data_IF_214180002622
#
_entry.id   IF_214180002622
#
_cell.length_a   1.000
_cell.length_b   1.000
_cell.length_c   1.000
_cell.angle_alpha   90.00
_cell.angle_beta   90.00
_cell.angle_gamma   90.00
#
_symmetry.space_group_name_H-M   'P 1'
#
loop_
_entity.id
_entity.type
_entity.pdbx_description
1 polymer ?
#
# COMPACT_ATOMS: atom_id res chain seq x y z
N UNK A 1 33.56 -29.36 21.46
CA UNK A 1 33.53 -29.30 20.08
C UNK A 1 32.15 -28.40 19.59
N UNK A 2 32.70 -27.36 18.95
CA UNK A 2 31.68 -26.24 18.98
C UNK A 2 30.38 -26.94 18.40
N UNK A 3 29.12 -26.90 18.83
CA UNK A 3 28.09 -26.78 18.60
C UNK A 3 27.50 -25.55 17.93
N UNK A 4 26.59 -25.67 17.02
CA UNK A 4 25.56 -24.66 16.37
C UNK A 4 25.87 -24.20 15.14
N UNK A 5 25.58 -24.28 13.90
CA UNK A 5 25.08 -23.65 12.51
C UNK A 5 24.27 -22.41 12.82
N UNK A 6 25.33 -21.36 12.74
CA UNK A 6 25.13 -20.42 12.24
C UNK A 6 24.91 -19.72 11.32
N UNK A 7 23.88 -19.89 10.63
CA UNK A 7 23.44 -19.43 9.16
C UNK A 7 22.76 -18.06 9.15
N UNK A 8 23.38 -17.11 9.75
CA UNK A 8 22.61 -16.03 9.48
C UNK A 8 22.09 -15.71 8.35
N UNK A 9 20.30 -15.31 8.68
CA UNK A 9 20.26 -14.60 7.65
C UNK A 9 20.37 -13.26 7.05
N UNK A 10 21.24 -13.29 6.05
CA UNK A 10 22.12 -12.18 5.83
C UNK A 10 21.16 -11.30 4.89
N UNK A 11 20.16 -12.16 4.18
CA UNK A 11 19.05 -11.77 2.89
C UNK A 11 17.78 -10.94 3.79
N UNK A 12 17.55 -11.35 4.86
CA UNK A 12 16.53 -10.63 5.70
C UNK A 12 17.03 -9.71 6.01
N UNK A 13 17.96 -8.74 6.72
CA UNK A 13 18.47 -7.40 7.71
C UNK A 13 18.77 -6.71 6.57
N UNK A 14 19.32 -7.11 5.02
CA UNK A 14 19.20 -6.73 4.05
C UNK A 14 17.77 -5.63 3.24
N UNK A 15 17.43 -6.80 2.83
CA UNK A 15 15.40 -6.92 2.38
C UNK A 15 14.69 -5.24 3.48
N UNK A 16 15.20 -5.54 4.76
CA UNK A 16 14.46 -4.94 5.66
C UNK A 16 15.11 -3.54 5.26
N UNK A 17 16.08 -2.81 5.13
CA UNK A 17 16.45 -1.47 5.51
C UNK A 17 16.30 -1.30 4.32
N UNK A 18 16.43 -1.65 2.98
CA UNK A 18 15.94 -1.30 1.73
C UNK A 18 14.47 -0.82 1.55
N UNK A 19 13.02 -1.79 2.19
CA UNK A 19 12.34 -1.57 2.31
C UNK A 19 11.66 -0.58 3.01
N UNK A 20 12.55 -0.10 4.02
CA UNK A 20 12.11 0.88 5.22
C UNK A 20 12.46 2.70 4.07
N UNK A 21 13.45 1.90 3.61
CA UNK A 21 13.71 3.54 2.83
C UNK A 21 12.63 3.60 1.60
N UNK A 22 12.49 2.63 0.59
CA UNK A 22 11.19 2.74 0.22
C UNK A 22 9.84 3.14 0.71
N UNK A 23 9.70 2.73 1.65
CA UNK A 23 8.29 3.41 2.69
C UNK A 23 8.13 4.20 3.08
N UNK A 24 9.37 4.89 3.50
CA UNK A 24 9.51 7.07 3.53
C UNK A 24 8.66 7.59 2.33
N UNK A 25 9.36 7.25 1.05
CA UNK A 25 9.02 8.06 -0.03
C UNK A 25 7.49 7.30 -0.75
N UNK A 26 7.56 6.13 -0.76
CA UNK A 26 6.14 5.44 -0.44
C UNK A 26 4.44 5.79 0.03
N UNK A 27 5.07 6.28 1.80
CA UNK A 27 3.72 6.53 2.42
C UNK A 27 3.56 8.18 2.26
N UNK A 28 4.67 8.76 1.65
CA UNK A 28 4.29 10.28 1.28
C UNK A 28 3.53 10.07 -0.37
N UNK A 29 3.68 9.56 -1.17
CA UNK A 29 3.74 9.33 -2.30
C UNK A 29 1.58 8.56 -2.03
N UNK A 30 1.56 7.52 -1.02
CA UNK A 30 0.40 7.65 -0.75
C UNK A 30 -0.51 8.54 -0.29
N UNK A 31 0.19 9.48 0.43
CA UNK A 31 -0.89 10.53 1.23
C UNK A 31 -1.32 11.46 0.30
N UNK A 32 -0.19 11.73 -0.43
CA UNK A 32 -0.61 12.59 -1.67
C UNK A 32 -1.74 12.21 -2.46
N UNK A 33 -1.56 10.59 -2.75
CA UNK A 33 -2.41 9.98 -3.40
C UNK A 33 -4.03 10.33 -3.11
N UNK A 34 -3.80 9.83 -1.80
CA UNK A 34 -5.00 10.14 -0.61
C UNK A 34 -5.66 11.59 -0.70
N UNK A 35 -5.16 12.61 -0.75
CA UNK A 35 -5.78 13.71 -1.26
C UNK A 35 -5.90 13.86 -2.32
N UNK A 36 -5.08 13.53 -3.14
CA UNK A 36 -5.66 13.60 -4.93
C UNK A 36 -7.47 13.08 -4.99
N UNK A 37 -7.42 12.11 -4.72
CA UNK A 37 -8.53 11.01 -4.36
C UNK A 37 -9.49 12.09 -3.52
N UNK A 38 -9.34 12.16 -2.60
CA UNK A 38 -10.56 13.53 -2.04
C UNK A 38 -10.97 14.72 -3.10
N UNK A 39 -9.62 15.55 -3.63
CA UNK A 39 -10.05 16.39 -4.40
C UNK A 39 -10.95 16.12 -5.54
N UNK A 40 -10.45 14.89 -6.62
CA UNK A 40 -11.35 13.90 -7.90
C UNK A 40 -12.52 13.91 -7.23
N UNK A 41 -12.91 13.29 -6.11
CA UNK A 41 -13.96 13.27 -5.77
C UNK A 41 -14.84 14.36 -5.66
N UNK A 42 -14.55 15.53 -4.65
CA UNK A 42 -15.34 16.80 -4.66
C UNK A 42 -15.39 17.30 -6.24
N UNK A 43 -14.39 17.61 -6.95
CA UNK A 43 -14.66 18.05 -8.43
C UNK A 43 -15.55 17.41 -9.10
N UNK A 44 -15.60 15.93 -8.75
CA UNK A 44 -16.39 15.02 -9.92
C UNK A 44 -17.66 15.46 -8.93
N UNK A 45 -17.73 15.48 -7.60
CA UNK A 45 -19.26 15.63 -6.90
C UNK A 45 -20.02 17.28 -7.69
N UNK A 46 -19.14 18.39 -7.58
CA UNK A 46 -19.85 19.22 -8.33
C UNK A 46 -19.93 19.34 -9.78
N UNK A 47 -19.02 18.71 -10.69
CA UNK A 47 -19.70 18.34 -12.12
C UNK A 47 -21.28 17.72 -12.26
N UNK A 48 -21.23 16.86 -11.23
CA UNK A 48 -22.35 16.51 -11.18
C UNK A 48 -23.25 17.53 -11.23
N UNK A 49 -23.86 18.32 -10.78
CA UNK A 49 -24.52 19.21 -10.96
C UNK A 49 -24.91 20.12 -12.24
N UNK A 50 -24.19 20.04 -12.96
CA UNK A 50 -23.89 20.37 -14.29
C UNK A 50 -24.47 19.47 -15.64
N UNK A 51 -25.45 18.77 -16.47
CA UNK A 51 -25.83 18.03 -16.91
C UNK A 51 -24.47 18.03 -17.88
N UNK A 52 -24.12 18.79 -18.86
CA UNK A 52 -22.83 18.35 -19.45
C UNK A 52 -21.54 18.04 -18.74
N UNK A 53 -21.36 18.16 -18.23
CA UNK A 53 -20.12 18.29 -17.39
C UNK A 53 -20.13 16.86 -16.75
N UNK A 54 -21.50 16.00 -16.59
CA UNK A 54 -21.35 14.65 -15.77
C UNK A 54 -20.46 13.89 -16.10
N UNK A 55 -21.15 13.73 -17.73
CA UNK A 55 -19.90 12.40 -18.17
C UNK A 55 -18.67 12.93 -17.83
N UNK A 56 -17.45 14.15 -17.75
CA UNK A 56 -16.52 14.43 -16.34
C UNK A 56 -16.61 14.03 -15.36
N UNK A 57 -17.41 14.19 -14.92
CA UNK A 57 -17.86 13.97 -13.08
C UNK A 57 -17.49 12.13 -13.07
N UNK A 58 -18.54 11.79 -13.77
CA UNK A 58 -18.53 10.36 -13.96
C UNK A 58 -16.71 9.36 -14.10
N UNK A 59 -16.54 10.33 -14.74
CA UNK A 59 -14.70 9.40 -14.76
C UNK A 59 -14.03 10.18 -14.08
N UNK A 60 -13.94 11.05 -13.61
CA UNK A 60 -13.03 11.35 -12.48
C UNK A 60 -13.53 10.56 -11.08
N UNK A 61 -14.63 9.79 -10.88
CA UNK A 61 -15.37 9.38 -9.87
C UNK A 61 -14.80 8.09 -10.19
N UNK A 62 -14.68 7.45 -11.44
CA UNK A 62 -14.02 6.16 -11.67
C UNK A 62 -12.53 5.78 -11.46
N UNK A 63 -11.86 6.98 -11.74
CA UNK A 63 -10.80 7.11 -11.42
C UNK A 63 -10.14 7.31 -10.01
N UNK A 64 -10.84 8.42 -9.55
CA UNK A 64 -10.98 7.97 -8.20
C UNK A 64 -10.73 7.08 -7.04
N UNK A 65 -12.00 6.14 -7.68
CA UNK A 65 -12.03 5.15 -6.84
C UNK A 65 -11.07 4.07 -7.14
N UNK A 66 -10.49 3.83 -8.44
CA UNK A 66 -9.66 2.95 -8.39
C UNK A 66 -8.37 3.20 -7.97
N UNK A 67 -8.05 4.36 -7.50
CA UNK A 67 -6.64 4.92 -7.14
C UNK A 67 -7.51 4.97 -5.45
N UNK A 68 -8.43 4.54 -5.03
CA UNK A 68 -9.19 4.67 -3.43
C UNK A 68 -8.39 3.02 -3.21
N UNK A 69 -8.16 2.14 -3.91
CA UNK A 69 -7.78 0.43 -3.52
C UNK A 69 -6.38 0.63 -3.43
N UNK A 70 -5.58 1.33 -4.09
CA UNK A 70 -3.67 1.42 -3.94
C UNK A 70 -3.93 1.35 -2.50
N UNK A 71 -4.19 1.86 -1.72
CA UNK A 71 -3.93 1.75 0.04
C UNK A 71 -4.02 0.43 0.90
N UNK A 72 -5.35 -0.13 0.54
CA UNK A 72 -5.91 -1.34 0.99
C UNK A 72 -5.46 -2.60 0.35
N UNK A 73 -4.77 -2.44 -0.90
CA UNK A 73 -3.92 -3.31 -1.63
C UNK A 73 -2.46 -3.47 -0.94
N UNK A 74 -1.90 -2.42 -1.15
CA UNK A 74 -0.33 -2.17 -0.19
C UNK A 74 -0.33 -2.98 1.18
N UNK A 75 -1.70 -2.54 2.27
CA UNK A 75 -2.06 -3.02 3.40
C UNK A 75 -1.84 -4.38 3.46
N UNK A 76 -2.50 -4.96 2.70
CA UNK A 76 -3.07 -6.40 2.37
C UNK A 76 -1.90 -7.38 1.86
N UNK A 77 -1.37 -6.54 1.16
CA UNK A 77 0.01 -7.71 0.80
C UNK A 77 1.20 -7.64 2.18
N UNK A 78 1.27 -6.73 2.75
CA UNK A 78 2.18 -6.85 3.73
C UNK A 78 1.19 -7.38 5.02
N UNK A 79 0.04 -7.20 4.91
CA UNK A 79 -0.36 -8.45 6.38
C UNK A 79 -0.48 -9.93 6.04
N UNK A 80 -0.25 -10.29 4.29
CA UNK A 80 -0.25 -11.19 4.29
C UNK A 80 1.27 -11.60 3.97
N UNK A 81 1.96 -11.10 3.65
CA UNK A 81 3.66 -11.19 3.86
C UNK A 81 4.15 -11.71 4.94
N UNK A 82 3.62 -10.98 6.21
CA UNK A 82 4.12 -11.08 8.01
C UNK A 82 3.21 -12.62 8.39
N UNK A 83 1.90 -12.70 8.09
CA UNK A 83 1.57 -13.69 8.22
C UNK A 83 2.16 -15.06 7.75
N UNK A 84 2.99 -15.03 6.90
CA UNK A 84 3.95 -16.40 6.55
C UNK A 84 4.86 -16.97 7.35
N UNK A 85 5.77 -15.31 7.62
CA UNK A 85 6.72 -15.52 8.74
C UNK A 85 6.09 -16.06 10.13
N UNK A 86 5.60 -14.94 10.60
CA UNK A 86 5.06 -16.03 12.03
C UNK A 86 4.62 -17.37 12.27
N UNK A 87 4.06 -17.52 10.61
CA UNK A 87 4.03 -19.21 11.31
C UNK A 87 4.72 -20.02 11.02
N UNK A 88 5.73 -20.01 10.51
CA UNK A 88 7.28 -21.01 10.37
C UNK A 88 8.07 -20.45 11.87
N UNK A 89 7.63 -19.52 12.95
CA UNK A 89 8.33 -19.60 14.27
C UNK A 89 7.38 -20.68 15.29
N UNK A 90 6.28 -20.94 15.25
CA UNK A 90 5.32 -21.17 16.36
C UNK A 90 5.61 -22.87 16.68
N UNK A 91 5.86 -23.45 14.91
CA UNK A 91 5.84 -25.15 15.07
C UNK A 91 7.25 -26.02 14.99
N UNK A 92 8.27 -25.01 16.15
CA UNK A 92 9.34 -25.83 16.64
C UNK A 92 9.67 -25.60 17.78
N UNK A 93 8.39 -26.11 18.87
CA UNK A 93 8.46 -26.05 20.22
C UNK A 93 7.70 -27.54 20.60
#
# INVERSE_FOLDING_TARGET
MSKMSRKENYGEIEIGKYELFFKKSYKVINTINDFLIGIWFLIGSILFFYESLKNIGVWLFVLGSVQLLIRPTIKLVHDFHLRKYLKEGYHNK
#
